data_IF_753396128729
#
_entry.id   IF_753396128729
#
_cell.length_a   1.000
_cell.length_b   1.000
_cell.length_c   1.000
_cell.angle_alpha   90.00
_cell.angle_beta   90.00
_cell.angle_gamma   90.00
#
_symmetry.space_group_name_H-M   'P 1'
#
loop_
_entity.id
_entity.type
_entity.pdbx_description
1 polymer ?
#
# COMPACT_ATOMS: atom_id res chain seq x y z
N UNK A 1 31.05 -11.67 -25.52
CA UNK A 1 30.39 -12.26 -26.68
C UNK A 1 29.80 -11.47 -27.46
N UNK A 2 29.29 -10.71 -27.62
CA UNK A 2 27.91 -9.80 -28.32
C UNK A 2 27.64 -10.04 -29.42
N UNK A 3 27.84 -11.46 -29.97
CA UNK A 3 27.72 -12.39 -31.26
C UNK A 3 25.69 -12.96 -30.44
N UNK A 4 25.39 -12.78 -29.52
CA UNK A 4 24.75 -14.02 -29.00
C UNK A 4 23.48 -12.81 -28.96
N UNK A 5 23.78 -11.94 -29.27
CA UNK A 5 21.92 -10.60 -29.54
C UNK A 5 22.02 -11.16 -31.06
N UNK A 6 22.33 -10.91 -31.93
CA UNK A 6 22.33 -11.16 -33.57
C UNK A 6 21.01 -12.78 -33.91
N UNK A 7 20.35 -13.23 -33.07
CA UNK A 7 19.50 -14.14 -33.28
C UNK A 7 18.06 -13.68 -33.27
N UNK A 8 18.10 -12.77 -32.50
CA UNK A 8 16.58 -12.28 -32.22
C UNK A 8 15.60 -11.48 -33.32
N UNK A 9 16.21 -11.67 -34.23
CA UNK A 9 15.93 -11.25 -35.55
C UNK A 9 14.59 -11.86 -36.24
N UNK A 10 13.80 -12.64 -35.20
CA UNK A 10 12.31 -13.23 -35.55
C UNK A 10 11.33 -12.09 -34.93
N UNK A 11 11.14 -11.29 -34.77
CA UNK A 11 10.48 -10.48 -35.12
C UNK A 11 9.95 -9.95 -36.12
N UNK A 12 9.34 -10.84 -36.71
CA UNK A 12 8.29 -10.73 -37.87
C UNK A 12 7.03 -9.45 -37.64
N UNK A 13 7.64 -7.98 -38.20
CA UNK A 13 6.56 -6.91 -38.47
C UNK A 13 5.65 -6.46 -36.86
N UNK A 14 5.87 -6.35 -35.76
CA UNK A 14 5.00 -5.81 -34.39
C UNK A 14 4.95 -4.29 -35.14
N UNK A 15 3.89 -4.13 -35.94
CA UNK A 15 3.94 -2.44 -36.20
C UNK A 15 3.42 -1.73 -34.85
N UNK A 16 4.04 -0.76 -34.48
CA UNK A 16 3.48 0.16 -33.46
C UNK A 16 1.95 0.15 -32.94
N UNK A 17 1.28 -0.01 -34.07
CA UNK A 17 -0.36 0.10 -34.31
C UNK A 17 -0.90 -1.24 -33.36
N UNK A 18 -0.03 -2.38 -33.43
CA UNK A 18 -0.14 -3.68 -32.50
C UNK A 18 -0.13 -3.44 -31.26
N UNK A 19 0.71 -2.42 -30.84
CA UNK A 19 0.62 -2.21 -29.41
C UNK A 19 0.00 -1.12 -29.14
N UNK A 20 -1.36 -0.06 -30.05
CA UNK A 20 -1.75 0.84 -29.47
C UNK A 20 -3.59 0.16 -28.93
N UNK A 21 -3.63 0.10 -27.88
CA UNK A 21 -4.81 -0.67 -27.59
C UNK A 21 -6.44 0.50 -27.38
N UNK A 22 -7.16 1.00 -28.38
CA UNK A 22 -8.25 1.53 -27.97
C UNK A 22 -8.70 1.49 -26.91
N UNK A 23 -9.57 2.64 -26.93
CA UNK A 23 -10.29 2.70 -25.03
C UNK A 23 -10.72 2.03 -24.79
N UNK A 24 -12.39 1.59 -25.65
CA UNK A 24 -13.58 1.12 -25.82
C UNK A 24 -13.12 -0.43 -25.41
N UNK A 25 -11.76 -1.02 -25.82
CA UNK A 25 -11.32 -2.25 -25.16
C UNK A 25 -11.07 -2.50 -24.00
N UNK A 26 -10.87 -1.53 -22.81
CA UNK A 26 -10.70 -1.14 -21.74
C UNK A 26 -12.07 -2.02 -21.01
N UNK A 27 -13.19 -1.55 -21.67
CA UNK A 27 -14.65 -1.93 -20.97
C UNK A 27 -14.63 -3.52 -20.85
N UNK A 28 -13.89 -4.35 -21.76
CA UNK A 28 -14.18 -5.62 -22.07
C UNK A 28 -12.94 -6.70 -21.40
N UNK A 29 -11.69 -6.27 -21.94
CA UNK A 29 -10.82 -6.86 -21.26
C UNK A 29 -9.76 -5.81 -20.09
N UNK A 30 -9.64 -6.38 -19.12
CA UNK A 30 -9.07 -5.48 -17.65
C UNK A 30 -7.39 -5.51 -18.03
N UNK A 31 -7.11 -6.34 -19.06
CA UNK A 31 -5.35 -6.06 -19.52
C UNK A 31 -5.54 -5.50 -20.86
N UNK A 32 -4.17 -5.24 -21.29
CA UNK A 32 -3.67 -4.66 -22.18
C UNK A 32 -3.55 -6.02 -23.42
N UNK A 33 -3.37 -6.00 -24.20
CA UNK A 33 -2.80 -7.23 -25.41
C UNK A 33 -1.80 -7.55 -25.40
N UNK A 34 -0.52 -6.77 -24.95
CA UNK A 34 1.15 -6.79 -24.38
C UNK A 34 1.21 -5.77 -23.36
N UNK A 35 2.51 -6.23 -22.56
CA UNK A 35 2.57 -5.29 -21.79
C UNK A 35 3.25 -4.52 -21.96
N UNK A 36 3.82 -3.80 -23.00
CA UNK A 36 3.90 -2.92 -23.82
C UNK A 36 2.97 -1.70 -24.48
N UNK A 37 1.93 -2.11 -24.03
CA UNK A 37 0.81 -2.03 -24.56
C UNK A 37 0.15 -0.15 -24.56
N UNK A 38 -0.06 0.41 -24.75
CA UNK A 38 -0.20 1.84 -25.08
C UNK A 38 -1.63 2.03 -25.13
N UNK A 39 -2.60 2.74 -24.18
CA UNK A 39 -4.15 3.00 -24.19
C UNK A 39 -4.37 4.48 -25.31
N UNK A 40 -5.00 4.45 -25.92
CA UNK A 40 -5.14 5.40 -26.89
C UNK A 40 -6.04 6.24 -26.08
N UNK A 41 -5.72 7.54 -25.54
CA UNK A 41 -6.60 8.06 -24.84
C UNK A 41 -7.16 9.62 -25.72
N UNK A 42 -6.70 9.72 -26.67
CA UNK A 42 -7.08 10.99 -27.86
C UNK A 42 -8.45 10.40 -28.91
N UNK A 43 -9.18 9.61 -28.15
CA UNK A 43 -10.36 8.88 -28.62
C UNK A 43 -11.77 9.67 -28.04
N UNK A 44 -12.36 10.26 -28.88
CA UNK A 44 -13.68 11.27 -28.02
C UNK A 44 -14.79 10.36 -27.65
N UNK A 45 -14.72 8.89 -27.30
CA UNK A 45 -15.29 7.89 -27.00
C UNK A 45 -15.64 7.96 -25.26
N UNK A 46 -16.57 8.19 -24.65
CA UNK A 46 -16.51 8.28 -23.41
C UNK A 46 -16.66 6.29 -22.79
N UNK A 47 -15.77 6.06 -22.25
CA UNK A 47 -16.03 4.60 -21.63
C UNK A 47 -16.56 4.90 -19.90
N UNK A 48 -17.49 4.56 -19.66
CA UNK A 48 -18.44 4.33 -18.25
C UNK A 48 -17.75 3.04 -17.46
N UNK A 49 -17.07 3.53 -16.53
CA UNK A 49 -16.39 2.40 -15.33
C UNK A 49 -17.45 2.18 -14.48
N UNK A 50 -17.72 1.23 -13.69
CA UNK A 50 -18.42 0.87 -12.65
C UNK A 50 -17.14 1.18 -11.55
N UNK A 51 -17.79 2.09 -11.02
CA UNK A 51 -16.80 2.28 -9.53
C UNK A 51 -17.58 2.22 -8.45
N UNK A 52 -17.27 0.91 -8.02
CA UNK A 52 -18.14 0.60 -6.60
C UNK A 52 -16.67 -0.03 -5.61
N UNK A 53 -16.69 0.50 -4.45
CA UNK A 53 -16.26 -0.35 -3.30
C UNK A 53 -16.49 -1.58 -3.22
N UNK A 54 -15.25 -2.47 -2.42
CA UNK A 54 -15.46 -3.71 -2.69
C UNK A 54 -15.98 -3.93 -1.57
N UNK A 55 -17.15 -5.03 -1.73
CA UNK A 55 -17.59 -5.67 -0.55
C UNK A 55 -17.32 -7.01 -0.07
N UNK A 56 -16.77 -6.26 1.29
CA UNK A 56 -16.14 -7.23 2.09
C UNK A 56 -16.63 -8.58 2.63
N UNK A 57 -17.76 -8.23 2.58
CA UNK A 57 -18.97 -9.71 3.33
C UNK A 57 -18.80 -11.27 3.00
N UNK A 58 -18.18 -11.32 1.72
CA UNK A 58 -17.68 -12.25 1.71
C UNK A 58 -16.14 -12.66 1.69
N UNK A 59 -15.25 -12.20 2.19
CA UNK A 59 -13.85 -11.98 2.15
C UNK A 59 -13.48 -13.11 3.09
N UNK A 60 -14.71 -12.91 4.39
CA UNK A 60 -14.15 -13.95 5.29
C UNK A 60 -15.52 -15.10 5.92
N UNK A 61 -14.89 -16.20 6.27
CA UNK A 61 -15.77 -17.04 6.88
C UNK A 61 -15.67 -17.35 8.39
N UNK A 62 -17.32 -17.97 9.38
CA UNK A 62 -17.12 -18.19 10.39
C UNK A 62 -16.67 -19.07 10.96
N UNK A 63 -16.70 -20.02 9.99
CA UNK A 63 -15.62 -21.42 10.65
C UNK A 63 -13.95 -21.39 10.29
N UNK A 64 -13.62 -20.44 9.72
CA UNK A 64 -12.17 -20.00 10.10
C UNK A 64 -11.57 -18.91 10.54
N UNK A 65 -9.95 -19.05 10.81
CA UNK A 65 -9.12 -18.60 11.25
C UNK A 65 -8.34 -17.70 10.85
N UNK A 66 -8.09 -16.94 10.99
CA UNK A 66 -7.16 -15.24 10.18
C UNK A 66 -5.94 -15.23 11.29
N UNK A 67 -4.53 -15.45 10.92
CA UNK A 67 -3.74 -14.93 11.63
C UNK A 67 -2.78 -13.70 11.20
N UNK A 68 -2.81 -12.68 12.37
CA UNK A 68 -2.39 -11.60 11.82
C UNK A 68 -1.34 -11.26 13.11
N UNK A 69 0.35 -11.61 12.37
CA UNK A 69 1.29 -11.40 12.91
C UNK A 69 2.00 -9.92 13.27
N UNK A 70 2.48 -9.26 13.97
CA UNK A 70 2.85 -8.34 14.39
C UNK A 70 1.63 -7.27 14.75
N UNK A 71 0.48 -7.73 14.61
CA UNK A 71 -0.92 -7.05 14.42
C UNK A 71 -1.48 -6.62 15.72
N UNK A 72 -1.00 -6.98 16.94
CA UNK A 72 -1.67 -6.51 18.05
C UNK A 72 -1.73 -5.25 18.76
N UNK A 73 -1.43 -4.59 18.13
CA UNK A 73 -1.24 -2.89 18.46
C UNK A 73 -2.96 -2.74 17.70
N UNK A 74 -3.32 -1.22 17.65
CA UNK A 74 -4.52 -0.26 16.90
C UNK A 74 -4.77 -0.91 15.88
N UNK A 75 -4.07 -0.55 15.12
CA UNK A 75 -3.97 -1.36 13.33
C UNK A 75 -4.62 -2.60 13.56
N UNK A 76 -4.31 -3.73 13.89
CA UNK A 76 -4.53 -5.04 13.94
C UNK A 76 -5.56 -4.92 15.31
N UNK A 77 -5.78 -4.33 16.15
CA UNK A 77 -7.69 -4.45 16.60
C UNK A 77 -8.69 -3.87 15.80
N UNK A 78 -8.64 -2.81 15.66
CA UNK A 78 -9.24 -2.02 14.40
C UNK A 78 -9.47 -2.88 12.90
N UNK A 79 -8.58 -4.06 12.17
CA UNK A 79 -8.76 -4.70 11.14
C UNK A 79 -9.50 -6.00 11.77
N UNK A 80 -9.03 -6.66 13.20
CA UNK A 80 -10.05 -7.48 13.77
C UNK A 80 -11.42 -7.46 13.83
N UNK A 81 -11.72 -6.14 14.84
CA UNK A 81 -13.13 -5.96 14.76
C UNK A 81 -13.98 -5.57 13.79
N UNK A 82 -13.26 -5.14 12.59
CA UNK A 82 -13.75 -5.06 10.61
C UNK A 82 -14.09 -6.57 10.24
N UNK A 83 -12.62 -7.22 10.45
CA UNK A 83 -12.76 -8.34 9.78
C UNK A 83 -13.73 -10.04 10.44
N UNK A 84 -14.17 -9.72 11.87
CA UNK A 84 -15.52 -10.20 12.63
C UNK A 84 -16.93 -9.70 12.30
N UNK A 85 -16.75 -8.43 11.88
CA UNK A 85 -18.28 -7.49 11.28
C UNK A 85 -18.68 -7.99 9.72
N UNK A 86 -17.58 -8.41 9.24
CA UNK A 86 -17.75 -9.04 7.84
C UNK A 86 -17.73 -10.64 7.76
N UNK A 87 -17.53 -11.13 9.01
CA UNK A 87 -17.77 -13.39 8.85
C UNK A 87 -16.83 -13.78 9.51
N UNK A 88 -15.06 -12.74 10.05
CA UNK A 88 -14.65 -13.73 10.71
C UNK A 88 -15.16 -14.25 11.44
N UNK A 89 -14.39 -15.64 11.87
CA UNK A 89 -14.67 -16.72 13.28
C UNK A 89 -14.00 -16.31 14.25
N UNK A 90 -12.96 -16.55 13.76
CA UNK A 90 -11.41 -16.70 14.65
C UNK A 90 -10.45 -15.77 14.61
N UNK A 91 -10.05 -15.20 15.08
CA UNK A 91 -8.56 -13.88 14.73
C UNK A 91 -8.04 -13.92 15.80
N UNK A 92 -6.74 -14.47 15.18
CA UNK A 92 -5.24 -14.36 16.24
C UNK A 92 -4.23 -13.88 16.14
N UNK A 93 -4.30 -12.69 17.09
CA UNK A 93 -2.98 -11.58 16.97
C UNK A 93 -1.91 -12.04 17.87
N UNK A 94 -0.61 -12.37 17.00
CA UNK A 94 0.33 -12.41 17.75
C UNK A 94 1.48 -11.01 17.82
N UNK A 95 2.69 -11.35 18.59
CA UNK A 95 3.18 -10.24 18.76
C UNK A 95 4.42 -10.23 19.57
N UNK A 96 5.68 -9.82 19.75
CA UNK A 96 6.74 -10.04 21.09
C UNK A 96 5.96 -9.28 22.35
N UNK A 97 4.91 -8.27 22.85
CA UNK A 97 4.92 -7.59 23.82
C UNK A 97 3.56 -7.36 23.17
N UNK A 98 2.42 -8.17 23.40
CA UNK A 98 1.11 -7.86 23.14
C UNK A 98 0.23 -7.08 23.96
N UNK A 99 -0.46 -5.99 23.97
CA UNK A 99 -0.55 -4.80 25.27
C UNK A 99 -2.62 -4.54 24.40
N UNK A 100 -3.71 -5.79 25.11
CA UNK A 100 -4.42 -5.37 24.27
C UNK A 100 -5.72 -5.31 25.84
N UNK A 101 -6.50 -4.96 25.63
CA UNK A 101 -7.59 -4.67 26.89
C UNK A 101 -8.63 -6.22 26.71
N UNK A 102 -8.53 -6.41 28.13
CA UNK A 102 -9.60 -7.18 28.54
C UNK A 102 -10.83 -6.88 27.67
N UNK A 103 -11.48 -5.23 28.01
CA UNK A 103 -12.75 -5.84 27.74
C UNK A 103 -13.10 -5.90 26.49
N UNK A 104 -12.11 -5.07 25.77
CA UNK A 104 -12.52 -5.17 24.01
C UNK A 104 -12.54 -6.84 23.54
N UNK A 105 -11.73 -7.71 24.48
CA UNK A 105 -11.75 -9.06 24.33
C UNK A 105 -12.70 -9.72 24.87
N UNK A 106 -13.54 -9.32 25.64
CA UNK A 106 -15.04 -9.86 25.83
C UNK A 106 -16.03 -9.23 24.96
N UNK A 107 -15.98 -8.31 24.19
CA UNK A 107 -16.87 -7.42 23.54
C UNK A 107 -17.59 -8.51 21.96
N UNK A 108 -15.96 -9.90 21.72
CA UNK A 108 -16.48 -10.75 20.65
C UNK A 108 -17.00 -12.09 20.80
N UNK A 109 -16.95 -12.35 22.51
CA UNK A 109 -17.90 -13.24 22.79
C UNK A 109 -19.66 -13.08 22.50
N UNK A 110 -19.94 -11.77 22.96
CA UNK A 110 -21.72 -11.41 21.68
C UNK A 110 -21.71 -11.52 20.29
N UNK A 111 -20.44 -11.55 19.92
CA UNK A 111 -20.36 -11.24 18.22
C UNK A 111 -20.50 -12.82 18.11
N UNK A 112 -20.08 -14.04 18.90
CA UNK A 112 -20.12 -14.94 18.39
C UNK A 112 -18.62 -15.74 17.68
N UNK A 113 -17.81 -14.72 17.91
CA UNK A 113 -16.38 -14.27 17.91
C UNK A 113 -15.55 -14.89 18.27
N UNK A 114 -14.60 -15.41 18.22
CA UNK A 114 -13.06 -15.69 19.12
C UNK A 114 -11.63 -14.66 18.42
N UNK A 115 -11.36 -13.84 19.71
CA UNK A 115 -9.85 -13.50 19.44
C UNK A 115 -8.58 -13.88 20.28
N UNK A 116 -7.87 -14.57 19.82
CA UNK A 116 -6.82 -15.03 20.59
C UNK A 116 -5.52 -14.27 20.60
N UNK A 117 -4.80 -14.06 21.58
CA UNK A 117 -3.48 -13.23 21.90
C UNK A 117 -2.54 -14.19 21.97
N UNK A 118 -1.06 -13.73 20.94
CA UNK A 118 -0.01 -14.92 21.24
C UNK A 118 0.77 -13.90 21.52
N UNK A 119 2.14 -14.04 22.41
CA UNK A 119 3.32 -13.72 22.67
C UNK A 119 3.93 -14.39 22.66
N UNK A 120 4.88 -14.06 21.27
CA UNK A 120 5.81 -14.50 20.41
C UNK A 120 6.81 -13.96 19.28
N UNK A 121 7.93 -14.03 19.18
CA UNK A 121 9.01 -13.22 18.07
C UNK A 121 8.82 -14.08 17.05
N UNK A 122 8.44 -13.55 15.95
CA UNK A 122 8.31 -14.18 14.70
C UNK A 122 9.80 -14.85 14.06
N UNK A 123 11.03 -14.00 14.31
CA UNK A 123 11.83 -14.84 14.23
C UNK A 123 12.13 -15.78 14.78
N UNK A 124 11.89 -16.30 15.84
CA UNK A 124 11.37 -17.60 16.48
C UNK A 124 11.01 -18.58 16.25
N UNK A 125 11.46 -19.12 14.79
CA UNK A 125 10.90 -20.41 14.21
C UNK A 125 9.55 -21.48 15.02
N UNK A 126 10.66 -21.63 16.49
CA UNK A 126 10.11 -22.73 16.93
C UNK A 126 9.00 -22.14 17.88
N UNK A 127 9.01 -21.25 18.42
CA UNK A 127 7.85 -20.31 18.40
C UNK A 127 6.60 -20.23 17.64
N UNK A 128 7.08 -19.57 16.68
CA UNK A 128 6.11 -19.74 15.42
C UNK A 128 5.26 -20.63 15.05
N UNK A 129 6.20 -22.12 15.11
CA UNK A 129 5.83 -23.25 14.96
C UNK A 129 4.47 -23.67 16.33
N UNK A 130 5.05 -23.46 17.73
CA UNK A 130 4.25 -23.87 18.59
C UNK A 130 2.80 -22.66 18.73
N UNK A 131 3.08 -21.62 18.44
CA UNK A 131 2.12 -20.96 18.25
C UNK A 131 0.89 -21.25 17.04
N UNK A 132 1.25 -21.66 15.93
CA UNK A 132 0.33 -21.67 14.74
C UNK A 132 -0.21 -23.64 15.32
N UNK A 133 0.47 -24.99 15.91
CA UNK A 133 0.00 -25.50 16.63
C UNK A 133 -1.22 -25.45 17.76
N UNK A 134 -0.79 -24.72 18.45
CA UNK A 134 -2.37 -24.27 19.35
C UNK A 134 -3.10 -23.66 18.55
N UNK A 135 -3.19 -23.00 18.02
CA UNK A 135 -4.33 -21.98 17.19
C UNK A 135 -4.95 -23.63 16.32
N UNK A 136 -3.83 -24.37 15.85
CA UNK A 136 -4.80 -25.31 14.76
C UNK A 136 -5.48 -26.51 15.84
N UNK A 137 -4.62 -26.76 16.96
CA UNK A 137 -5.76 -27.10 18.07
C UNK A 137 -7.00 -26.55 18.92
N UNK A 138 -7.29 -25.45 18.89
CA UNK A 138 -8.06 -24.87 19.27
C UNK A 138 -9.07 -23.95 19.15
N UNK A 139 -8.64 -23.87 17.50
CA UNK A 139 -9.87 -22.76 16.49
C UNK A 139 -10.01 -23.60 15.36
N UNK A 140 -10.94 -22.88 14.72
CA UNK A 140 -11.20 -23.54 13.26
C UNK A 140 -10.15 -23.33 12.38
N UNK A 141 -9.95 -24.18 11.01
CA UNK A 141 -8.76 -24.00 10.24
C UNK A 141 -8.79 -23.04 9.64
N UNK A 142 -7.11 -22.31 9.71
CA UNK A 142 -6.52 -21.33 9.25
C UNK A 142 -6.76 -21.26 8.05
N UNK A 143 -7.30 -20.30 7.91
CA UNK A 143 -7.67 -19.49 6.26
C UNK A 143 -6.94 -18.53 5.67
N UNK A 144 -6.11 -17.68 6.39
CA UNK A 144 -5.70 -16.39 6.12
C UNK A 144 -4.76 -15.94 6.97
N UNK A 145 -3.68 -15.69 6.52
CA UNK A 145 -2.13 -15.31 7.63
C UNK A 145 -1.62 -13.54 6.91
N UNK A 146 -1.63 -12.76 7.76
CA UNK A 146 -0.86 -11.31 7.43
C UNK A 146 0.39 -11.57 8.35
N UNK A 147 1.29 -10.35 7.91
CA UNK A 147 2.54 -10.42 8.42
C UNK A 147 2.59 -8.75 8.46
N UNK A 148 2.53 -8.24 9.42
CA UNK A 148 2.68 -6.75 9.72
C UNK A 148 4.03 -6.35 11.09
N UNK A 149 4.69 -7.51 11.56
CA UNK A 149 5.70 -7.34 12.05
C UNK A 149 6.87 -6.75 11.94
N UNK A 150 6.95 -5.25 12.52
CA UNK A 150 8.13 -4.55 12.15
C UNK A 150 8.61 -3.57 12.79
N UNK A 151 10.18 -3.38 12.86
CA UNK A 151 10.93 -2.56 13.50
C UNK A 151 11.18 -1.01 13.18
N UNK A 152 11.39 -0.26 13.13
CA UNK A 152 12.09 0.91 12.65
C UNK A 152 13.25 1.49 13.04
N UNK A 153 14.19 1.52 12.35
CA UNK A 153 15.22 2.11 13.41
C UNK A 153 16.12 2.98 11.90
N UNK A 154 15.80 4.35 12.13
CA UNK A 154 15.91 5.59 11.01
C UNK A 154 17.49 6.10 11.03
N UNK A 155 17.98 5.89 9.99
CA UNK A 155 19.50 6.45 9.99
C UNK A 155 20.01 6.36 8.88
N UNK A 156 20.65 7.79 8.54
CA UNK A 156 21.35 7.83 7.22
C UNK A 156 22.22 6.46 6.89
N UNK A 157 22.23 6.20 5.45
CA UNK A 157 23.00 4.93 5.19
C UNK A 157 24.45 5.25 5.44
N UNK A 158 24.94 6.11 5.09
CA UNK A 158 26.24 6.45 5.72
C UNK A 158 27.07 6.13 7.16
N UNK A 159 26.00 6.14 8.01
CA UNK A 159 25.75 5.91 9.65
C UNK A 159 25.10 4.50 10.13
N UNK A 160 24.71 3.55 9.33
CA UNK A 160 24.04 2.53 9.55
C UNK A 160 24.63 1.35 9.53
N UNK A 161 24.52 1.21 11.16
CA UNK A 161 25.72 -0.25 11.44
C UNK A 161 24.92 -1.17 11.32
N UNK A 162 25.53 -2.52 10.75
CA UNK A 162 24.96 -3.80 10.48
C UNK A 162 24.08 -4.33 11.54
N UNK A 163 23.65 -3.94 12.91
CA UNK A 163 23.28 -4.54 13.74
C UNK A 163 21.69 -4.03 13.56
N UNK A 164 21.70 -2.14 13.40
CA UNK A 164 20.96 -1.45 12.96
C UNK A 164 19.70 -2.13 11.69
N UNK A 165 20.48 -2.19 10.72
CA UNK A 165 20.13 -3.01 9.75
C UNK A 165 19.45 -4.43 9.59
N UNK A 166 20.46 -5.16 10.53
CA UNK A 166 19.37 -6.42 10.72
C UNK A 166 18.43 -6.29 12.00
N UNK A 167 19.04 -5.40 12.39
CA UNK A 167 17.26 -5.31 13.22
C UNK A 167 15.88 -4.95 12.85
N UNK A 168 16.21 -3.94 11.75
CA UNK A 168 15.03 -4.26 11.01
C UNK A 168 14.46 -5.11 9.61
N UNK A 169 16.11 -5.79 9.39
CA UNK A 169 15.39 -7.03 8.21
C UNK A 169 14.92 -8.13 9.18
N UNK A 170 14.92 -8.65 10.08
CA UNK A 170 14.80 -9.68 10.37
C UNK A 170 13.42 -9.68 10.66
N UNK A 171 12.84 -9.32 11.56
CA UNK A 171 11.00 -8.97 11.37
C UNK A 171 10.35 -9.60 9.97
N UNK A 172 10.89 -8.98 9.10
CA UNK A 172 9.97 -8.67 7.61
C UNK A 172 10.75 -9.97 6.59
N UNK A 173 12.08 -10.56 6.88
CA UNK A 173 12.54 -11.18 6.12
C UNK A 173 12.78 -12.97 6.46
N UNK A 174 13.57 -12.88 7.82
CA UNK A 174 13.25 -14.10 8.78
C UNK A 174 12.22 -14.19 9.05
N UNK A 175 11.37 -13.65 9.76
CA UNK A 175 9.90 -13.70 10.22
C UNK A 175 8.80 -14.07 8.97
N UNK A 176 8.96 -13.75 7.92
CA UNK A 176 8.13 -14.17 6.67
C UNK A 176 8.59 -15.52 6.04
N UNK A 177 10.18 -15.27 6.03
CA UNK A 177 10.57 -17.31 5.43
C UNK A 177 10.25 -17.82 6.40
N UNK A 178 10.13 -17.91 7.51
CA UNK A 178 9.30 -18.52 8.75
C UNK A 178 7.96 -19.50 8.46
N UNK A 179 7.72 -17.78 7.99
CA UNK A 179 5.90 -18.16 8.02
C UNK A 179 5.49 -19.07 6.39
N UNK A 180 6.41 -18.39 5.69
CA UNK A 180 6.27 -18.89 4.56
C UNK A 180 6.47 -20.54 4.28
N UNK A 181 7.53 -20.50 5.26
CA UNK A 181 7.30 -22.30 5.31
C UNK A 181 6.89 -22.90 6.26
N UNK A 182 6.32 -22.27 7.07
CA UNK A 182 4.92 -22.72 8.02
C UNK A 182 4.00 -23.49 6.63
N UNK A 183 3.52 -22.45 5.99
CA UNK A 183 2.57 -22.14 5.11
C UNK A 183 2.79 -22.70 3.53
N UNK A 184 3.94 -23.06 3.78
CA UNK A 184 4.64 -23.59 2.27
C UNK A 184 3.96 -23.97 1.09
N UNK A 185 2.97 -25.08 1.50
CA UNK A 185 2.07 -25.78 0.38
C UNK A 185 0.38 -25.53 0.70
N UNK A 186 0.18 -24.80 1.71
CA UNK A 186 -0.88 -24.88 2.11
C UNK A 186 -2.21 -23.38 0.77
N UNK A 187 -2.74 -23.44 0.96
CA UNK A 187 -3.81 -22.24 -0.13
C UNK A 187 -4.68 -21.70 0.58
N UNK A 188 -4.07 -20.89 1.36
CA UNK A 188 -4.66 -20.13 2.12
C UNK A 188 -5.86 -19.33 1.32
N UNK A 189 -6.39 -18.48 1.62
CA UNK A 189 -7.61 -17.53 1.17
C UNK A 189 -6.70 -16.24 0.73
N UNK A 190 -5.58 -15.90 1.89
CA UNK A 190 -4.73 -14.96 1.55
C UNK A 190 -3.38 -15.04 2.29
N UNK A 191 -2.76 -14.66 2.00
CA UNK A 191 -1.04 -14.43 2.63
C UNK A 191 -0.65 -12.70 2.40
N UNK A 192 -0.82 -11.87 3.72
CA UNK A 192 -0.71 -10.73 3.54
C UNK A 192 0.58 -10.05 3.86
N UNK A 193 1.13 -9.40 3.21
CA UNK A 193 2.54 -9.06 3.66
C UNK A 193 2.18 -7.06 3.94
N UNK A 194 2.26 -6.87 5.24
CA UNK A 194 2.14 -5.29 5.57
C UNK A 194 3.41 -5.04 5.34
N UNK A 195 3.66 -3.68 3.92
CA UNK A 195 4.44 -3.18 3.81
C UNK A 195 4.58 -1.62 3.68
N UNK A 196 5.24 -0.86 2.88
CA UNK A 196 4.86 0.64 2.99
C UNK A 196 5.08 1.17 1.65
N UNK A 197 4.45 2.14 1.47
CA UNK A 197 4.74 3.14 -0.05
C UNK A 197 6.01 3.66 0.18
N UNK A 198 6.82 3.72 1.04
CA UNK A 198 8.40 4.16 1.07
C UNK A 198 8.81 3.32 0.76
N UNK A 199 8.56 1.92 0.50
CA UNK A 199 9.56 1.19 -0.71
C UNK A 199 9.18 1.39 -1.92
N UNK A 200 8.30 2.27 -2.57
CA UNK A 200 7.68 2.72 -3.36
C UNK A 200 8.45 4.30 -3.95
N UNK A 201 8.22 4.78 -3.50
CA UNK A 201 8.31 6.36 -3.46
C UNK A 201 9.50 6.55 -2.94
N UNK A 202 10.61 5.87 -2.21
CA UNK A 202 11.43 6.18 -1.47
C UNK A 202 11.83 6.97 -0.05
N UNK A 203 12.27 7.07 0.73
CA UNK A 203 12.26 7.82 2.63
C UNK A 203 13.53 7.75 2.90
N UNK A 204 14.31 9.12 3.04
CA UNK A 204 15.30 8.87 3.62
C UNK A 204 15.57 8.73 4.98
N UNK A 205 16.49 7.73 4.96
CA UNK A 205 17.54 7.17 6.29
C UNK A 205 16.35 6.10 6.59
N UNK A 206 15.73 5.22 5.99
CA UNK A 206 15.12 3.96 5.81
C UNK A 206 15.43 3.22 4.40
N UNK A 207 16.56 3.05 3.89
CA UNK A 207 17.28 2.16 3.17
C UNK A 207 17.00 0.86 4.11
N UNK A 208 17.47 0.47 4.53
CA UNK A 208 17.04 -0.72 5.55
C UNK A 208 15.68 -1.51 5.57
N UNK A 209 14.67 -0.25 5.78
CA UNK A 209 13.17 -0.41 5.92
C UNK A 209 12.54 -0.83 4.36
N UNK A 210 13.11 -0.12 3.54
CA UNK A 210 13.14 -0.22 1.91
C UNK A 210 13.70 -1.53 1.52
N UNK A 211 14.76 -2.20 1.88
CA UNK A 211 15.50 -3.22 1.31
C UNK A 211 14.34 -4.62 2.58
N UNK A 212 14.20 -4.60 3.31
CA UNK A 212 13.15 -5.10 4.06
C UNK A 212 11.94 -5.84 3.38
N UNK A 213 11.34 -4.00 3.06
CA UNK A 213 10.11 -4.36 2.36
C UNK A 213 10.20 -4.73 1.08
N UNK A 214 11.04 -4.63 0.31
CA UNK A 214 11.71 -4.96 -1.37
C UNK A 214 11.62 -6.84 -1.04
N UNK A 215 12.04 -7.12 -0.13
CA UNK A 215 12.14 -8.68 -0.27
C UNK A 215 10.98 -9.40 0.18
N UNK A 216 9.94 -8.56 1.04
CA UNK A 216 8.65 -9.50 0.73
C UNK A 216 7.93 -9.48 -0.39
N UNK A 217 8.29 -8.05 -1.66
CA UNK A 217 7.34 -8.24 -2.78
C UNK A 217 8.21 -9.65 -3.41
N UNK A 218 9.65 -10.05 -3.16
CA UNK A 218 10.56 -10.99 -3.88
C UNK A 218 9.81 -12.55 -3.38
N UNK A 219 9.28 -12.20 -2.13
CA UNK A 219 8.57 -13.71 -1.53
C UNK A 219 7.32 -13.80 -1.77
N UNK A 220 6.17 -12.71 -1.47
CA UNK A 220 5.21 -12.99 -2.73
C UNK A 220 5.45 -13.35 -3.65
N UNK A 221 6.30 -12.81 -4.51
CA UNK A 221 6.32 -13.24 -6.19
C UNK A 221 6.76 -14.84 -5.91
N UNK A 222 7.62 -15.65 -5.34
CA UNK A 222 7.77 -16.67 -5.47
C UNK A 222 6.77 -17.33 -4.64
N UNK A 223 6.16 -17.21 -3.79
CA UNK A 223 4.64 -18.04 -3.07
C UNK A 223 3.81 -18.08 -4.15
N UNK A 224 3.47 -17.01 -5.20
CA UNK A 224 2.65 -17.37 -6.35
C UNK A 224 2.90 -17.91 -7.64
N UNK A 225 4.20 -18.51 -7.88
CA UNK A 225 5.08 -19.44 -8.86
C UNK A 225 4.38 -20.51 -8.62
N UNK A 226 4.49 -20.83 -7.35
CA UNK A 226 4.07 -22.37 -6.63
C UNK A 226 2.10 -22.22 -6.85
N UNK A 227 1.35 -21.10 -7.23
CA UNK A 227 0.34 -20.94 -7.20
C UNK A 227 -0.76 -20.78 -6.05
N UNK A 228 -0.29 -20.21 -4.90
CA UNK A 228 -0.58 -19.98 -3.45
C UNK A 228 -0.98 -18.27 -3.70
N UNK A 229 -1.66 -18.09 -2.84
CA UNK A 229 -2.15 -16.84 -2.57
C UNK A 229 -1.12 -15.65 -2.06
N UNK A 230 -0.77 -14.66 -2.23
CA UNK A 230 0.11 -13.83 -1.92
C UNK A 230 0.14 -12.56 -2.01
N UNK A 231 0.22 -11.54 -1.64
CA UNK A 231 0.07 -9.79 -1.66
C UNK A 231 0.52 -8.84 -0.47
N UNK A 232 1.31 -8.00 -1.29
CA UNK A 232 1.78 -6.77 -0.40
C UNK A 232 1.18 -5.88 -0.57
N UNK A 233 0.68 -5.16 1.25
CA UNK A 233 0.07 -4.02 1.34
C UNK A 233 1.11 -2.73 1.67
N UNK A 234 1.41 -2.17 0.63
CA UNK A 234 1.83 -0.84 0.96
C UNK A 234 1.75 0.43 1.45
N UNK A 235 1.01 0.16 2.75
CA UNK A 235 0.64 1.40 3.57
C UNK A 235 1.29 2.85 3.20
N UNK A 236 0.24 3.30 3.10
CA UNK A 236 0.49 5.12 3.23
C UNK A 236 0.72 5.18 4.72
N UNK A 237 0.57 6.73 4.73
CA UNK A 237 0.54 7.11 6.42
C UNK A 237 -0.69 6.82 7.00
N UNK A 238 -1.12 5.68 8.11
CA UNK A 238 -2.23 6.01 8.73
C UNK A 238 -2.65 7.17 9.49
N UNK A 239 -3.78 7.82 9.30
CA UNK A 239 -4.39 9.09 10.71
C UNK A 239 -5.07 8.01 11.55
N UNK A 240 -5.22 8.96 13.53
CA UNK A 240 -5.64 8.24 14.06
C UNK A 240 -5.17 6.83 15.17
N UNK A 241 -4.39 6.09 14.18
CA UNK A 241 -4.11 4.43 14.82
C UNK A 241 -3.06 4.44 13.99
N UNK A 242 -2.17 3.62 15.02
CA UNK A 242 -0.96 3.04 14.53
C UNK A 242 0.43 3.48 14.69
N UNK A 243 1.77 3.55 14.34
CA UNK A 243 3.03 3.92 14.60
C UNK A 243 2.94 5.23 14.15
N UNK A 244 2.67 5.99 13.38
CA UNK A 244 2.83 7.12 12.84
C UNK A 244 2.62 7.89 13.96
N UNK A 245 1.01 8.12 14.94
CA UNK A 245 0.31 8.54 15.83
C UNK A 245 1.11 8.48 16.78
N UNK A 246 2.10 7.05 17.48
CA UNK A 246 2.54 7.47 18.90
C UNK A 246 4.21 7.90 18.82
N UNK A 247 4.31 8.32 17.27
CA UNK A 247 6.23 8.77 16.72
C UNK A 247 5.97 9.77 17.46
N UNK A 248 4.99 10.63 17.72
CA UNK A 248 4.53 11.92 17.75
C UNK A 248 5.00 13.49 17.04
N UNK A 249 4.44 14.38 17.77
CA UNK A 249 4.76 15.73 16.49
C UNK A 249 5.56 15.75 15.66
N UNK A 250 6.77 15.53 15.92
CA UNK A 250 7.99 16.05 14.69
C UNK A 250 8.04 15.27 13.86
N UNK A 251 7.30 13.75 13.69
CA UNK A 251 7.36 12.67 13.09
C UNK A 251 6.07 12.97 12.34
N UNK A 252 5.01 13.53 12.50
CA UNK A 252 4.07 13.86 11.79
C UNK A 252 4.26 15.37 11.10
N UNK A 253 4.46 16.27 11.79
CA UNK A 253 5.37 17.13 10.89
C UNK A 253 6.03 17.10 9.60
N UNK A 254 7.29 15.95 9.61
CA UNK A 254 8.02 15.40 8.89
C UNK A 254 7.38 14.87 7.47
N UNK A 255 6.20 14.22 7.96
CA UNK A 255 5.42 12.99 7.12
C UNK A 255 4.68 14.18 6.30
N UNK A 256 4.21 14.89 7.05
CA UNK A 256 2.99 15.98 6.39
C UNK A 256 3.79 16.96 5.11
N UNK A 257 5.11 17.06 5.22
CA UNK A 257 5.89 18.14 4.81
C UNK A 257 6.33 17.08 3.75
N UNK A 258 6.24 15.84 3.65
CA UNK A 258 6.40 15.23 2.09
C UNK A 258 5.10 15.13 1.32
N UNK A 259 3.71 16.06 1.61
CA UNK A 259 2.87 15.76 1.16
C UNK A 259 2.70 14.27 0.60
N UNK A 260 2.46 13.22 2.27
CA UNK A 260 2.05 12.09 1.80
C UNK A 260 -0.08 12.20 2.16
N UNK A 261 -0.24 11.82 1.37
CA UNK A 261 -1.91 11.40 1.64
C UNK A 261 -1.76 11.13 2.92
N UNK A 262 -2.24 11.35 4.16
CA UNK A 262 -3.12 9.93 5.37
C UNK A 262 -4.39 9.16 4.66
N UNK A 263 -4.00 8.38 5.04
CA UNK A 263 -5.43 7.31 4.97
C UNK A 263 -6.14 6.92 6.21
N UNK A 264 -7.31 6.78 6.24
CA UNK A 264 -8.08 6.55 7.43
C UNK A 264 -8.55 5.01 7.65
N UNK A 265 -9.00 5.08 8.41
CA UNK A 265 -9.44 3.53 9.74
C UNK A 265 -10.21 2.72 8.40
N UNK A 266 -10.98 3.57 8.05
CA UNK A 266 -12.08 3.20 6.40
C UNK A 266 -11.06 2.57 5.60
N UNK A 267 -10.65 3.12 5.31
CA UNK A 267 -9.55 2.88 3.69
C UNK A 267 -8.28 1.93 4.07
N UNK A 268 -7.79 1.94 4.98
CA UNK A 268 -7.10 0.83 6.14
C UNK A 268 -7.35 -0.40 5.86
N UNK A 269 -9.00 -0.86 6.12
CA UNK A 269 -10.07 -1.78 5.83
C UNK A 269 -9.92 -2.10 4.14
N UNK A 270 -10.35 -0.88 3.56
CA UNK A 270 -10.75 -1.41 2.03
C UNK A 270 -9.46 -1.95 1.27
N UNK A 271 -8.40 -1.09 1.61
CA UNK A 271 -6.86 -1.60 1.56
C UNK A 271 -6.64 -3.17 1.64
N UNK A 272 -7.26 -3.00 2.79
CA UNK A 272 -6.80 -5.08 3.29
C UNK A 272 -7.57 -6.03 2.49
N UNK A 273 -8.97 -5.10 2.14
CA UNK A 273 -9.95 -6.25 0.95
C UNK A 273 -8.90 -5.92 -0.23
N UNK A 274 -9.04 -5.20 -0.96
CA UNK A 274 -8.01 -5.21 -2.23
C UNK A 274 -6.88 -5.91 -1.92
N UNK A 275 -6.69 -6.09 -1.35
CA UNK A 275 -5.21 -6.70 -0.99
C UNK A 275 -5.18 -8.04 -0.36
N UNK A 276 -6.35 -8.57 -0.24
CA UNK A 276 -6.85 -10.10 -0.20
C UNK A 276 -7.27 -10.30 -1.87
N UNK A 277 -8.01 -9.76 -2.87
CA UNK A 277 -8.16 -9.85 -4.37
C UNK A 277 -6.81 -9.82 -4.98
N UNK A 278 -6.10 -9.22 -4.69
CA UNK A 278 -4.72 -9.23 -5.58
C UNK A 278 -3.87 -9.95 -5.69
N UNK A 279 -4.12 -10.72 -4.31
CA UNK A 279 -3.36 -11.84 -3.93
C UNK A 279 -3.52 -13.06 -4.26
N UNK A 280 -5.21 -13.19 -4.77
CA UNK A 280 -5.78 -14.25 -5.97
C UNK A 280 -4.91 -15.12 -6.59
N UNK A 281 -4.11 -15.88 -6.41
CA UNK A 281 -2.99 -16.67 -7.58
C UNK A 281 -4.24 -17.18 -8.91
N UNK A 282 -3.22 -16.79 -10.05
CA UNK A 282 -3.61 -17.00 -11.60
C UNK A 282 -2.82 -17.67 -12.11
N UNK A 283 -3.33 -18.50 -13.74
CA UNK A 283 -2.30 -18.86 -14.23
C UNK A 283 -0.99 -18.64 -15.06
N UNK A 284 -1.60 -16.63 -14.88
CA UNK A 284 -0.22 -16.67 -15.80
C UNK A 284 0.72 -16.01 -14.26
N UNK A 285 1.14 -16.12 -13.40
CA UNK A 285 1.98 -16.38 -12.11
C UNK A 285 2.74 -16.93 -12.80
N UNK A 286 2.35 -18.56 -13.19
CA UNK A 286 3.36 -19.00 -13.20
C UNK A 286 4.23 -18.90 -14.42
N UNK A 287 3.91 -17.52 -15.08
CA UNK A 287 4.66 -17.44 -16.26
C UNK A 287 5.44 -15.66 -16.38
N UNK A 288 5.70 -15.17 -15.04
CA UNK A 288 6.70 -14.58 -14.45
C UNK A 288 6.70 -13.59 -14.00
N UNK A 289 5.33 -12.46 -14.61
CA UNK A 289 4.39 -11.05 -14.24
C UNK A 289 3.47 -11.29 -12.81
N UNK A 290 4.02 -10.88 -11.99
CA UNK A 290 3.47 -11.04 -10.65
C UNK A 290 3.36 -9.78 -10.16
N UNK A 291 2.46 -9.31 -10.56
CA UNK A 291 1.66 -7.84 -9.45
C UNK A 291 0.57 -8.32 -8.43
N UNK A 292 0.87 -8.32 -7.07
CA UNK A 292 -0.25 -8.12 -6.14
C UNK A 292 0.23 -7.44 -5.28
N UNK A 293 0.30 -6.24 -5.47
CA UNK A 293 1.37 -4.70 -4.64
C UNK A 293 -0.14 -3.72 -4.66
N UNK A 294 -0.43 -3.89 -3.51
CA UNK A 294 -2.04 -3.14 -3.29
C UNK A 294 -0.68 -1.30 -2.72
N UNK A 295 -0.57 -0.25 -3.20
CA UNK A 295 -0.22 1.04 -2.57
C UNK A 295 -0.99 1.97 -2.42
N UNK A 296 -1.10 2.56 -1.20
CA UNK A 296 -1.78 4.29 -1.12
C UNK A 296 -0.99 5.04 -0.46
N UNK A 297 -1.49 6.36 -0.04
CA UNK A 297 -0.83 7.59 0.45
C UNK A 297 -0.13 8.00 -0.82
N UNK A 298 0.04 8.09 -2.08
CA UNK A 298 0.64 8.63 -2.79
C UNK A 298 -0.41 9.94 -3.29
N UNK A 299 -0.23 10.71 -3.47
CA UNK A 299 -1.26 12.08 -3.84
C UNK A 299 -0.54 12.04 -5.31
N UNK A 300 -2.22 12.87 -6.28
CA UNK A 300 -1.59 13.42 -7.29
C UNK A 300 -0.97 14.84 -6.88
N UNK A 301 0.00 15.31 -7.38
CA UNK A 301 0.87 16.67 -7.32
C UNK A 301 1.00 17.64 -8.85
N UNK A 302 0.05 18.61 -8.14
CA UNK A 302 0.24 19.54 -9.75
C UNK A 302 1.86 19.81 -9.61
N UNK A 303 2.35 20.43 -10.36
CA UNK A 303 3.76 20.79 -10.89
C UNK A 303 3.77 22.41 -10.93
N UNK A 304 3.17 23.03 -10.03
CA UNK A 304 2.96 25.05 -8.93
C UNK A 304 3.16 24.16 -7.75
N UNK A 305 2.40 23.43 -6.96
CA UNK A 305 2.70 23.36 -5.90
C UNK A 305 3.98 23.24 -5.14
N UNK A 306 4.12 24.14 -3.85
CA UNK A 306 4.75 24.25 -3.42
C UNK A 306 6.07 22.83 -2.88
N UNK A 307 5.15 22.26 -2.34
CA UNK A 307 5.70 21.02 -1.66
C UNK A 307 5.25 19.46 -2.82
N UNK A 308 6.60 19.57 -3.70
CA UNK A 308 6.47 18.31 -4.41
C UNK A 308 6.57 17.02 -4.00
N UNK A 309 7.00 16.75 -2.95
CA UNK A 309 7.01 15.54 -2.47
C UNK A 309 8.05 14.62 -2.86
N UNK A 310 8.62 13.13 -2.32
CA UNK A 310 9.90 12.36 -3.37
C UNK A 310 9.55 11.91 -3.94
N UNK A 311 8.22 11.29 -4.60
CA UNK A 311 8.03 10.75 -6.05
C UNK A 311 8.30 11.97 -7.37
N UNK A 312 8.25 13.34 -6.76
CA UNK A 312 7.83 13.92 -8.09
C UNK A 312 8.68 13.97 -9.01
N UNK A 313 9.92 13.58 -9.27
CA UNK A 313 10.93 13.89 -10.12
C UNK A 313 11.54 12.44 -10.76
N UNK A 314 10.31 11.16 -10.03
CA UNK A 314 10.76 10.32 -10.55
C UNK A 314 9.69 9.44 -11.95
N UNK A 315 10.20 9.61 -12.83
CA UNK A 315 8.90 9.21 -13.94
C UNK A 315 8.05 8.55 -14.27
N UNK A 316 8.65 6.77 -13.17
CA UNK A 316 7.46 6.33 -12.60
C UNK A 316 5.94 6.91 -12.67
N UNK A 317 6.37 8.11 -11.77
CA UNK A 317 5.28 8.92 -11.12
C UNK A 317 4.85 10.17 -11.94
N UNK A 318 4.98 9.78 -12.98
CA UNK A 318 4.21 10.40 -13.95
C UNK A 318 2.83 11.26 -14.13
N UNK A 319 2.16 9.80 -14.32
CA UNK A 319 1.03 9.57 -13.96
C UNK A 319 0.33 10.38 -13.13
N UNK A 320 1.07 10.46 -11.93
CA UNK A 320 0.21 11.19 -10.46
C UNK A 320 0.62 12.60 -10.48
N UNK A 321 1.52 13.14 -11.93
CA UNK A 321 1.65 14.30 -11.58
C UNK A 321 0.48 15.66 -12.65
N UNK A 322 -0.17 16.28 -11.70
CA UNK A 322 -1.06 16.87 -12.65
C UNK A 322 0.12 18.38 -13.44
N UNK A 323 -0.32 18.50 -14.41
CA UNK A 323 0.36 19.56 -14.93
C UNK A 323 -0.24 20.87 -14.92
N UNK A 324 -0.07 21.60 -14.35
CA UNK A 324 -1.07 23.15 -14.44
C UNK A 324 -1.06 23.31 -15.91
N UNK A 325 -2.35 23.61 -16.26
CA UNK A 325 -2.52 24.54 -17.42
C UNK A 325 -1.92 25.63 -17.59
N UNK A 326 -1.05 25.92 -18.45
CA UNK A 326 -0.20 26.91 -18.75
C UNK A 326 -1.55 27.78 -19.37
N UNK A 327 -1.74 29.55 -18.84
CA UNK A 327 -2.57 29.97 -18.70
C UNK A 327 -1.90 30.49 -20.37
N UNK A 328 -1.86 30.03 -21.26
CA UNK A 328 -0.81 30.53 -22.92
C UNK A 328 -2.22 30.64 -23.61
N UNK A 329 -3.01 31.43 -23.19
CA UNK A 329 -4.31 32.14 -24.19
C UNK A 329 -3.80 33.04 -23.89
N UNK A 330 -2.77 33.93 -23.98
CA UNK A 330 -2.87 35.52 -24.05
C UNK A 330 -3.90 36.09 -24.84
N UNK A 331 -4.68 36.81 -23.81
CA UNK A 331 -5.28 38.48 -24.11
C UNK A 331 -5.76 38.41 -22.66
N UNK A 332 -6.01 39.50 -22.05
CA UNK A 332 -6.62 40.12 -20.71
C UNK A 332 -5.90 39.64 -19.45
N UNK A 333 -5.25 40.68 -19.39
CA UNK A 333 -3.95 41.25 -18.16
C UNK A 333 -4.67 41.44 -17.00
N UNK A 334 -6.26 42.46 -16.93
CA UNK A 334 -6.60 42.50 -16.15
C UNK A 334 -7.54 41.62 -15.30
N UNK A 335 -8.40 40.59 -15.65
CA UNK A 335 -9.14 39.89 -15.09
C UNK A 335 -8.24 38.62 -14.33
N UNK A 336 -7.03 38.22 -14.57
CA UNK A 336 -6.13 37.11 -13.88
C UNK A 336 -5.75 38.05 -12.42
N UNK A 337 -5.95 39.37 -12.14
CA UNK A 337 -5.87 39.73 -10.69
C UNK A 337 -7.20 39.34 -9.89
N UNK A 338 -8.21 39.59 -10.38
CA UNK A 338 -9.45 39.07 -9.48
C UNK A 338 -9.84 38.03 -9.15
N UNK A 339 -9.01 36.80 -10.12
CA UNK A 339 -9.36 35.60 -9.94
C UNK A 339 -8.52 34.81 -8.91
N UNK A 340 -7.43 35.52 -8.22
CA UNK A 340 -6.43 34.58 -7.26
C UNK A 340 -7.28 34.83 -5.95
N UNK A 341 -6.77 33.95 -4.85
CA UNK A 341 -7.25 34.16 -3.59
C UNK A 341 -6.78 35.17 -3.04
N UNK A 342 -7.45 36.04 -2.11
CA UNK A 342 -7.14 36.90 -1.52
C UNK A 342 -6.03 36.88 -0.85
N UNK A 343 -5.22 35.81 -0.57
CA UNK A 343 -3.94 35.61 0.27
C UNK A 343 -3.00 35.61 -0.48
N UNK A 344 -3.13 35.60 -2.65
CA UNK A 344 -2.14 35.72 -3.13
C UNK A 344 -2.18 37.27 -3.55
N UNK A 345 -3.34 37.52 -3.78
CA UNK A 345 -3.72 38.74 -4.72
C UNK A 345 -2.87 39.90 -3.43
N UNK A 346 -2.90 39.54 -1.79
CA UNK A 346 -1.89 40.23 -1.18
C UNK A 346 -0.66 40.62 -1.28
N UNK A 347 0.10 38.80 -1.24
CA UNK A 347 1.36 38.99 -1.37
C UNK A 347 2.32 40.01 -2.98
N UNK A 348 1.45 40.27 -3.77
CA UNK A 348 1.34 40.77 -5.05
C UNK A 348 1.39 42.45 -4.72
N UNK A 349 0.62 42.64 -3.65
CA UNK A 349 0.08 44.41 -3.23
C UNK A 349 1.48 44.98 -3.28
N UNK A 350 1.87 45.89 -3.74
CA UNK A 350 3.01 46.48 -4.07
C UNK A 350 3.09 47.77 -2.73
N UNK A 351 1.49 48.28 -2.26
CA UNK A 351 0.86 49.32 -1.78
C UNK A 351 0.41 49.07 -0.33
N UNK A 352 0.59 49.93 0.41
CA UNK A 352 -0.79 49.26 1.61
C UNK A 352 -2.28 49.71 0.81
N UNK A 353 -2.83 51.14 0.39
CA UNK A 353 -3.64 50.98 -0.54
C UNK A 353 -4.13 49.89 -1.14
N UNK A 354 -3.10 49.33 -2.18
CA UNK A 354 -3.85 48.05 -2.88
C UNK A 354 -4.08 47.28 -2.19
N UNK A 355 -2.80 47.02 -1.22
CA UNK A 355 -3.73 45.60 0.23
C UNK A 355 -5.04 45.78 0.52
N UNK A 356 -5.04 47.07 0.93
CA UNK A 356 -6.62 47.51 1.46
C UNK A 356 -7.69 47.55 0.81
N UNK A 357 -7.78 47.57 -0.70
CA UNK A 357 -9.01 47.65 -1.55
C UNK A 357 -8.78 46.14 -2.33
N UNK A 358 -8.09 45.02 -1.91
CA UNK A 358 -7.67 43.58 -1.84
C UNK A 358 -8.94 42.79 -0.78
N UNK A 359 -8.49 43.68 0.36
CA UNK A 359 -9.48 43.09 1.30
C UNK A 359 -11.14 43.66 1.44
N UNK A 360 -11.11 44.79 1.09
CA UNK A 360 -12.42 45.56 0.86
C UNK A 360 -13.42 44.51 -0.33
N UNK A 361 -12.94 44.09 -1.31
CA UNK A 361 -13.55 42.86 -2.20
C UNK A 361 -13.46 41.71 -2.16
N UNK A 362 -12.93 41.48 -0.46
CA UNK A 362 -13.40 39.90 -0.43
C UNK A 362 -15.00 39.82 0.79
N UNK A 363 -15.17 41.26 0.99
CA UNK A 363 -16.18 40.80 1.75
C UNK A 363 -17.59 41.14 0.72
#
# INVERSE_FOLDING_TARGET
>A
DWKRLENLSDTSDVQVQDLVDPLHHVRGHPRPSSMTAVVDWSTSENVTVDVRPLDAQRLFSHDKTYLLIGLSGQIGQSQSDWMIANGAGSVCLASRNPNVDKNWLKTFEAKNATVKIYSMDITDKAALERVVSDVRATCPPIAGVANGAMVLKDTMFSKMSVETMQAVLGPKIDGTRNLDGIFYKEPLDFFILFSSSACVIGNSGQSNYAAANGYLNGLAKQRRKRGLAASEMDIGRVAGIGYVETAGKAVMQQLTRFGLMAINELELHQMFAETVLAGYPRNEDKAGIIDAVVTTGIRNIRNDEDILGPWFGNPLFSHCIIESRDTQTATDTQDKKASLPVAAQLRMASTTEEALETVKMSD
#
